data_IF_950417787851
#
_entry.id   IF_950417787851
#
_cell.length_a   1.000
_cell.length_b   1.000
_cell.length_c   1.000
_cell.angle_alpha   90.00
_cell.angle_beta   90.00
_cell.angle_gamma   90.00
#
_symmetry.space_group_name_H-M   'P 1'
#
loop_
_entity.id
_entity.type
_entity.pdbx_description
1 polymer ?
#
# COMPACT_ATOMS: atom_id res chain seq x y z
N UNK A 1 47.58 -45.31 -30.48
CA UNK A 1 46.81 -44.03 -30.65
C UNK A 1 45.37 -44.41 -29.16
N UNK A 2 45.91 -44.23 -28.15
CA UNK A 2 45.78 -43.71 -26.64
C UNK A 2 46.64 -42.75 -26.17
N UNK A 3 46.65 -41.81 -26.60
CA UNK A 3 47.20 -40.35 -25.77
C UNK A 3 46.24 -39.35 -25.70
N UNK A 4 45.31 -39.62 -24.58
CA UNK A 4 44.88 -38.29 -24.82
C UNK A 4 43.76 -38.43 -23.08
N UNK A 5 44.39 -38.60 -22.19
CA UNK A 5 43.70 -38.50 -21.10
C UNK A 5 43.97 -37.05 -20.66
N UNK A 6 42.70 -36.63 -20.81
CA UNK A 6 42.50 -34.87 -21.07
C UNK A 6 41.99 -34.56 -19.31
N UNK A 7 43.17 -34.28 -18.71
CA UNK A 7 43.06 -33.50 -17.71
C UNK A 7 42.43 -31.92 -17.86
N UNK A 8 41.10 -32.09 -17.71
CA UNK A 8 40.26 -31.00 -17.50
C UNK A 8 38.74 -31.44 -16.91
N UNK A 9 38.03 -31.55 -16.01
CA UNK A 9 37.87 -30.50 -15.80
C UNK A 9 37.83 -30.20 -13.58
N UNK A 10 38.75 -29.80 -12.87
CA UNK A 10 37.97 -29.79 -11.34
C UNK A 10 36.61 -28.75 -12.12
N UNK A 11 35.97 -28.76 -11.70
CA UNK A 11 34.69 -28.07 -11.35
C UNK A 11 35.22 -27.44 -9.92
N UNK A 12 35.39 -26.53 -10.00
CA UNK A 12 35.82 -25.32 -8.71
C UNK A 12 34.36 -25.01 -9.13
N UNK A 13 33.43 -25.74 -8.60
CA UNK A 13 31.74 -25.24 -8.05
C UNK A 13 32.31 -23.81 -7.22
N UNK A 14 32.53 -23.13 -7.62
CA UNK A 14 32.54 -21.54 -7.12
C UNK A 14 30.89 -21.13 -7.15
N UNK A 15 30.08 -21.54 -5.79
CA UNK A 15 28.67 -21.65 -5.84
C UNK A 15 28.69 -20.48 -4.81
N UNK A 16 28.91 -19.19 -5.71
CA UNK A 16 28.70 -17.75 -5.39
C UNK A 16 27.25 -18.48 -5.20
N UNK A 17 26.53 -18.90 -4.18
CA UNK A 17 25.30 -19.26 -3.66
C UNK A 17 24.63 -18.26 -2.37
N UNK A 18 25.23 -17.26 -2.76
CA UNK A 18 25.38 -16.44 -1.10
C UNK A 18 24.32 -15.03 -1.10
N UNK A 19 23.81 -14.73 -2.84
CA UNK A 19 23.21 -13.53 -2.90
C UNK A 19 21.75 -13.60 -3.48
N UNK A 20 21.25 -14.57 -4.25
CA UNK A 20 20.10 -14.93 -4.46
C UNK A 20 18.97 -15.32 -3.53
N UNK A 21 19.42 -15.83 -2.46
CA UNK A 21 18.25 -16.21 -1.30
C UNK A 21 17.87 -15.13 -0.20
N UNK A 22 18.03 -14.24 -0.06
CA UNK A 22 18.22 -12.99 0.71
C UNK A 22 16.43 -12.10 0.62
N UNK A 23 15.85 -12.36 1.85
CA UNK A 23 14.75 -11.38 1.97
C UNK A 23 14.69 -10.21 2.07
N UNK A 24 14.04 -9.73 0.92
CA UNK A 24 14.34 -8.03 0.78
C UNK A 24 12.57 -7.26 0.82
N UNK A 25 12.80 -5.91 1.43
CA UNK A 25 11.78 -5.02 1.86
C UNK A 25 11.47 -4.33 0.35
N UNK A 26 10.19 -4.58 -0.23
CA UNK A 26 9.18 -4.29 -1.17
C UNK A 26 8.84 -2.47 -0.57
N UNK A 27 9.62 -1.80 -0.63
CA UNK A 27 8.87 -0.54 -0.24
C UNK A 27 9.28 0.63 -0.73
N UNK A 28 8.80 1.93 -1.98
CA UNK A 28 9.28 2.51 -2.05
C UNK A 28 9.87 3.31 -1.64
N UNK A 29 10.62 4.37 -2.03
CA UNK A 29 11.87 5.67 -1.70
C UNK A 29 10.70 6.87 -1.10
N UNK A 30 10.56 6.86 -0.18
CA UNK A 30 9.59 8.86 -0.37
C UNK A 30 8.53 8.70 0.23
N UNK A 31 7.37 6.86 0.54
CA UNK A 31 6.76 6.53 0.75
C UNK A 31 6.18 7.50 2.28
N UNK A 32 4.82 8.00 1.71
CA UNK A 32 3.93 8.98 2.73
C UNK A 32 2.48 8.61 3.33
N UNK A 33 2.07 8.93 4.14
CA UNK A 33 0.90 8.29 4.86
C UNK A 33 0.29 9.92 5.42
N UNK A 34 -0.79 10.41 5.00
CA UNK A 34 -1.49 11.58 5.97
C UNK A 34 -3.12 10.83 6.46
N UNK A 35 -3.34 10.74 7.87
CA UNK A 35 -4.44 10.45 8.10
C UNK A 35 -5.30 11.79 9.05
N UNK A 36 -5.91 12.15 9.12
CA UNK A 36 -6.96 12.77 9.85
C UNK A 36 -6.88 11.97 11.66
N UNK A 37 -7.02 12.69 12.68
CA UNK A 37 -6.72 12.03 14.15
C UNK A 37 -8.69 11.58 14.06
N UNK A 38 -7.93 10.23 14.90
CA UNK A 38 -8.80 9.34 15.29
C UNK A 38 -9.26 8.44 13.65
N UNK A 39 -8.46 8.63 12.75
CA UNK A 39 -8.64 7.43 11.54
C UNK A 39 -7.93 6.09 12.35
N UNK A 40 -8.26 4.95 11.25
CA UNK A 40 -7.22 4.06 11.66
C UNK A 40 -6.33 3.44 9.99
N UNK A 41 -5.54 4.40 10.28
CA UNK A 41 -3.87 3.81 9.34
C UNK A 41 -3.51 2.53 9.70
N UNK A 42 -3.51 2.02 8.25
CA UNK A 42 -2.61 0.56 7.73
C UNK A 42 -1.54 1.28 7.11
N UNK A 43 0.03 0.57 7.52
CA UNK A 43 1.07 0.74 6.54
C UNK A 43 1.34 -0.61 6.35
N UNK A 44 1.37 -0.94 4.92
CA UNK A 44 1.82 -1.84 4.27
C UNK A 44 3.30 -2.21 4.32
N UNK A 45 4.03 -3.21 4.82
CA UNK A 45 5.09 -3.68 4.22
C UNK A 45 6.14 -5.08 3.68
N UNK A 46 5.52 -4.88 2.62
CA UNK A 46 5.92 -5.63 1.88
C UNK A 46 7.53 -6.67 1.91
N UNK A 47 7.31 -7.86 2.54
CA UNK A 47 8.61 -8.65 2.11
C UNK A 47 8.45 -9.83 0.90
N UNK A 48 9.55 -9.82 0.56
CA UNK A 48 10.12 -10.67 -0.86
C UNK A 48 11.01 -11.86 -0.27
N UNK A 49 10.71 -12.95 -0.80
CA UNK A 49 11.53 -13.49 -0.80
C UNK A 49 10.84 -14.79 -1.55
N UNK A 50 12.60 -15.96 -2.22
CA UNK A 50 11.76 -17.08 -2.66
C UNK A 50 11.25 -17.62 -2.33
N UNK A 51 9.69 -18.88 -2.55
CA UNK A 51 9.26 -19.91 -1.94
C UNK A 51 10.10 -21.30 -1.26
N UNK A 52 10.80 -21.29 -1.15
CA UNK A 52 11.83 -22.10 -0.39
C UNK A 52 12.95 -21.89 0.11
N UNK A 53 13.39 -20.63 0.41
CA UNK A 53 14.66 -20.32 0.91
C UNK A 53 14.11 -20.15 2.20
N UNK A 54 13.16 -19.48 2.66
CA UNK A 54 12.69 -19.29 4.18
C UNK A 54 11.32 -19.33 4.76
N UNK A 55 11.53 -20.60 5.71
CA UNK A 55 10.28 -20.89 6.59
C UNK A 55 9.40 -19.86 7.50
N UNK A 56 10.65 -19.15 8.22
CA UNK A 56 10.18 -18.08 8.93
C UNK A 56 11.23 -16.88 8.50
N UNK A 57 10.19 -15.83 8.76
CA UNK A 57 10.88 -14.25 8.34
C UNK A 57 10.78 -13.50 9.88
N UNK A 58 11.69 -12.73 10.54
CA UNK A 58 10.92 -12.19 11.75
C UNK A 58 10.90 -10.66 11.01
N UNK A 59 10.07 -9.77 10.97
CA UNK A 59 9.45 -8.45 10.92
C UNK A 59 9.24 -7.64 11.75
N UNK A 60 9.78 -6.44 12.28
CA UNK A 60 9.56 -5.62 13.10
C UNK A 60 9.44 -4.05 12.36
N UNK A 61 8.77 -2.98 13.36
CA UNK A 61 8.85 -1.64 13.26
C UNK A 61 9.28 -1.23 14.23
N UNK A 62 9.35 0.24 13.22
CA UNK A 62 10.36 1.34 14.79
C UNK A 62 9.99 2.50 14.21
N UNK A 63 10.23 3.53 14.89
CA UNK A 63 9.77 4.74 14.89
C UNK A 63 11.54 5.22 14.83
N UNK A 64 11.77 6.20 13.75
CA UNK A 64 12.90 7.28 14.05
C UNK A 64 12.62 8.26 14.90
N UNK A 65 13.68 8.33 16.16
CA UNK A 65 13.89 9.10 16.94
C UNK A 65 14.86 10.83 16.53
N UNK A 66 14.69 11.71 16.82
CA UNK A 66 15.84 12.58 16.53
C UNK A 66 17.32 12.77 16.47
N UNK A 67 17.74 11.47 17.23
CA UNK A 67 18.65 11.32 16.86
C UNK A 67 19.37 10.20 15.42
N UNK A 68 18.09 10.19 14.91
CA UNK A 68 17.73 9.38 13.95
C UNK A 68 18.07 7.55 13.88
N UNK A 69 17.76 7.18 15.26
CA UNK A 69 17.97 5.94 15.84
C UNK A 69 16.52 5.18 15.51
N UNK A 70 16.96 4.13 14.95
CA UNK A 70 15.63 3.64 15.04
C UNK A 70 14.92 2.47 16.77
N UNK A 71 13.71 2.97 16.95
CA UNK A 71 13.15 2.74 18.38
C UNK A 71 12.33 1.46 17.87
N UNK A 72 12.28 0.64 18.68
CA UNK A 72 11.08 -0.23 18.48
C UNK A 72 9.61 0.00 19.24
N UNK A 73 8.76 0.04 17.88
CA UNK A 73 7.60 0.59 18.43
C UNK A 73 7.28 -0.47 19.67
N UNK A 74 6.00 -0.46 20.54
CA UNK A 74 5.79 -0.98 21.73
C UNK A 74 4.36 -1.28 21.65
N UNK A 75 3.83 -2.55 21.51
CA UNK A 75 2.41 -2.15 21.25
C UNK A 75 1.96 -2.15 22.21
N UNK A 76 0.53 -1.45 21.97
CA UNK A 76 -0.15 -0.93 23.08
C UNK A 76 -1.80 -0.91 22.66
N UNK A 77 -2.68 -0.78 23.26
CA UNK A 77 -4.12 -0.52 22.63
C UNK A 77 -4.84 -0.02 21.55
N UNK A 78 -3.88 1.11 20.84
CA UNK A 78 -4.37 1.67 19.60
C UNK A 78 -3.57 1.92 18.55
N UNK A 79 -1.96 0.65 18.88
CA UNK A 79 -0.82 0.07 17.78
C UNK A 79 -0.61 -1.12 18.19
N UNK A 80 -0.59 -1.88 16.86
CA UNK A 80 -0.99 -2.83 16.69
C UNK A 80 -0.02 -3.91 15.37
N UNK A 81 0.67 -4.95 15.27
CA UNK A 81 1.54 -5.11 14.13
C UNK A 81 0.51 -6.69 13.68
N UNK A 82 0.28 -7.12 12.19
CA UNK A 82 -0.46 -7.98 11.27
C UNK A 82 0.56 -8.44 10.33
N UNK A 83 0.85 -10.00 10.48
CA UNK A 83 1.91 -10.53 9.42
C UNK A 83 0.65 -11.53 8.91
N UNK A 84 0.78 -11.41 7.63
CA UNK A 84 -0.02 -12.54 6.72
C UNK A 84 0.97 -12.82 5.04
N UNK A 85 0.69 -14.30 4.80
CA UNK A 85 1.13 -14.61 3.50
C UNK A 85 0.46 -14.23 2.37
N UNK A 86 0.89 -13.56 1.27
CA UNK A 86 0.39 -13.20 0.16
C UNK A 86 0.08 -14.08 -0.64
N UNK A 87 1.38 -14.21 -0.99
CA UNK A 87 1.87 -16.00 -1.55
C UNK A 87 2.82 -16.85 -1.17
N UNK A 88 3.82 -17.70 -1.83
CA UNK A 88 4.66 -18.29 -1.77
C UNK A 88 5.96 -17.38 -1.47
N UNK A 89 6.02 -16.16 -1.71
CA UNK A 89 7.44 -15.52 -2.00
C UNK A 89 6.85 -14.67 -1.62
N UNK A 90 5.54 -14.26 -1.18
CA UNK A 90 5.35 -12.49 -0.63
C UNK A 90 4.48 -12.69 0.50
N UNK A 91 5.31 -11.88 1.66
CA UNK A 91 4.75 -11.57 3.10
C UNK A 91 4.39 -10.13 3.08
N UNK A 92 3.59 -9.90 3.90
CA UNK A 92 2.81 -8.70 4.33
C UNK A 92 2.82 -8.52 5.96
N UNK A 93 3.73 -7.57 5.98
CA UNK A 93 3.51 -6.81 7.62
C UNK A 93 2.81 -5.27 7.70
N UNK A 94 1.63 -5.11 8.49
CA UNK A 94 0.97 -4.42 8.48
C UNK A 94 0.94 -3.28 9.90
N UNK A 95 1.52 -2.46 10.05
CA UNK A 95 1.71 -2.10 10.92
C UNK A 95 0.26 -1.25 11.55
N UNK A 96 -0.73 -1.14 12.52
CA UNK A 96 -2.32 -0.80 12.34
C UNK A 96 -2.17 0.51 13.42
N UNK A 97 -2.30 1.41 13.34
CA UNK A 97 -3.42 2.83 13.89
C UNK A 97 -4.50 2.75 14.26
N UNK A 98 -5.32 2.05 15.22
CA UNK A 98 -7.00 1.66 15.54
C UNK A 98 -7.23 3.23 15.78
N UNK A 99 -6.70 4.20 16.55
CA UNK A 99 -7.30 5.60 16.50
C UNK A 99 -5.48 6.93 16.72
N UNK A 100 -5.36 6.74 15.54
CA UNK A 100 -4.16 7.41 15.14
C UNK A 100 -4.02 8.59 16.28
N UNK A 101 -3.32 9.54 16.39
CA UNK A 101 -2.96 10.91 16.94
C UNK A 101 -2.03 12.11 16.68
N UNK A 102 -2.04 13.32 16.88
CA UNK A 102 -1.06 14.21 16.23
C UNK A 102 0.40 13.69 16.53
N UNK A 103 0.32 12.93 17.55
CA UNK A 103 1.74 12.55 18.76
C UNK A 103 2.08 11.13 17.52
N UNK A 104 1.47 10.52 16.74
CA UNK A 104 1.94 9.18 16.03
C UNK A 104 2.51 9.92 15.09
N UNK A 105 2.65 11.18 14.24
CA UNK A 105 3.11 11.82 13.05
C UNK A 105 4.59 11.74 13.26
N UNK A 106 5.29 10.85 12.17
CA UNK A 106 7.23 10.97 12.09
C UNK A 106 7.49 9.98 11.59
N UNK A 107 8.93 9.83 11.46
CA UNK A 107 9.65 8.24 10.61
C UNK A 107 9.51 7.34 10.69
N UNK A 108 9.18 6.39 10.03
CA UNK A 108 8.89 4.75 10.45
C UNK A 108 9.54 3.75 9.60
N UNK A 109 9.89 3.31 9.94
CA UNK A 109 10.59 1.38 9.50
C UNK A 109 10.43 0.44 9.53
N UNK A 110 10.16 -0.21 8.79
CA UNK A 110 10.54 -1.76 8.78
C UNK A 110 11.62 -2.42 9.00
N UNK A 111 12.06 -3.50 9.84
CA UNK A 111 12.91 -4.09 9.72
C UNK A 111 13.00 -5.60 9.54
N UNK A 112 13.41 -6.30 8.64
CA UNK A 112 13.82 -7.83 8.70
C UNK A 112 15.17 -7.90 9.88
N UNK A 113 14.73 -8.63 10.86
CA UNK A 113 15.66 -8.86 11.98
C UNK A 113 16.31 -10.16 12.00
N UNK A 114 15.11 -11.11 10.79
CA UNK A 114 15.46 -12.51 10.78
C UNK A 114 15.29 -13.26 9.57
N UNK A 115 16.09 -13.70 9.25
CA UNK A 115 17.05 -14.41 9.02
C UNK A 115 18.47 -13.60 8.30
N UNK A 116 18.26 -12.60 7.58
CA UNK A 116 19.80 -11.28 7.34
C UNK A 116 18.57 -10.21 7.68
N UNK A 117 19.79 -9.37 8.74
CA UNK A 117 19.24 -8.03 8.78
C UNK A 117 18.89 -7.45 7.75
N UNK A 118 18.15 -5.84 7.33
CA UNK A 118 17.68 -5.18 6.59
C UNK A 118 16.00 -4.57 6.97
N UNK A 119 16.80 -3.35 6.33
CA UNK A 119 16.07 -2.02 6.84
C UNK A 119 15.36 -1.58 5.75
N UNK A 120 13.83 -1.03 6.05
CA UNK A 120 12.81 -0.16 4.63
C UNK A 120 13.64 0.79 4.37
N UNK A 121 13.40 1.67 3.58
CA UNK A 121 13.35 3.18 3.63
C UNK A 121 12.38 3.78 4.16
N UNK A 122 13.05 5.16 5.03
CA UNK A 122 11.81 5.67 5.89
C UNK A 122 10.39 5.81 5.09
N UNK A 123 9.54 5.87 6.14
CA UNK A 123 7.73 6.30 5.69
C UNK A 123 7.36 7.51 6.88
N UNK A 124 7.56 8.27 5.58
CA UNK A 124 6.82 9.75 6.57
C UNK A 124 5.02 9.46 7.11
N UNK A 125 4.82 9.70 7.79
CA UNK A 125 3.18 10.07 8.61
C UNK A 125 3.23 11.20 9.05
N UNK A 126 1.89 11.75 8.57
CA UNK A 126 1.66 12.86 8.83
C UNK A 126 -0.09 12.70 9.43
N UNK A 127 -0.59 13.22 10.34
CA UNK A 127 -1.62 13.44 11.17
C UNK A 127 -2.12 14.85 11.51
N UNK A 128 -3.48 15.35 10.72
CA UNK A 128 -3.69 16.65 11.17
C UNK A 128 -4.81 16.47 11.84
N UNK A 129 -5.03 17.50 12.69
CA UNK A 129 -6.27 18.06 13.57
C UNK A 129 -7.47 19.19 12.77
N UNK A 130 -8.62 18.79 12.83
CA UNK A 130 -9.55 19.92 11.54
C UNK A 130 -9.34 20.79 12.65
N UNK A 131 -9.35 20.86 14.25
CA UNK A 131 -9.83 21.28 15.30
C UNK A 131 -8.93 22.30 16.00
N UNK A 132 -7.61 21.72 15.39
CA UNK A 132 -6.60 22.52 15.86
C UNK A 132 -6.15 24.04 14.94
N UNK A 133 -6.89 24.23 14.21
CA UNK A 133 -6.75 25.90 13.70
C UNK A 133 -7.15 26.79 14.67
N UNK A 134 -6.49 27.28 16.13
CA UNK A 134 -6.96 27.77 16.74
C UNK A 134 -6.35 29.05 16.69
N UNK A 135 -6.68 30.47 16.35
CA UNK A 135 -6.98 31.38 16.76
C UNK A 135 -5.57 31.79 17.29
N UNK A 136 -4.97 33.13 16.68
CA UNK A 136 -3.74 33.93 17.04
C UNK A 136 -4.84 35.23 16.71
N UNK A 137 -5.00 35.61 18.23
CA UNK A 137 -5.78 36.96 18.16
C UNK A 137 -4.77 38.16 18.29
N UNK A 138 -4.47 39.09 17.36
CA UNK A 138 -4.47 40.86 17.84
C UNK A 138 -4.36 41.36 16.18
N UNK A 139 -5.57 41.94 15.82
CA UNK A 139 -5.37 43.31 15.26
C UNK A 139 -5.53 43.33 13.75
N UNK A 140 -6.63 43.21 12.87
CA UNK A 140 -7.12 43.47 11.62
C UNK A 140 -8.63 43.41 11.28
N UNK A 141 -9.41 44.50 10.70
CA UNK A 141 -10.52 44.20 10.66
C UNK A 141 -10.64 43.18 9.38
N UNK A 142 -12.22 42.16 9.93
CA UNK A 142 -12.30 41.34 8.83
C UNK A 142 -12.88 41.52 7.56
N UNK A 143 -11.80 41.52 6.54
CA UNK A 143 -12.75 41.02 4.81
C UNK A 143 -12.85 39.63 5.16
N UNK A 144 -14.41 39.36 4.78
CA UNK A 144 -14.49 38.30 4.79
C UNK A 144 -14.52 38.10 2.82
N UNK A 145 -14.31 37.32 2.56
CA UNK A 145 -13.94 36.57 1.38
C UNK A 145 -14.14 35.51 1.46
N UNK A 146 -15.14 35.12 0.69
CA UNK A 146 -15.93 33.71 -0.03
C UNK A 146 -15.49 32.45 -0.56
N UNK A 147 -14.52 32.56 0.55
CA UNK A 147 -13.44 31.31 -0.31
C UNK A 147 -14.70 30.25 -0.40
N UNK A 148 -14.88 30.02 -2.02
CA UNK A 148 -15.78 28.92 -2.82
C UNK A 148 -14.61 27.61 -2.72
N UNK A 149 -14.96 26.59 -1.31
CA UNK A 149 -14.21 25.73 -1.55
C UNK A 149 -14.89 24.62 -2.18
N UNK A 150 -14.35 24.62 -3.71
CA UNK A 150 -14.88 23.76 -4.48
C UNK A 150 -14.36 22.21 -3.64
N UNK A 151 -15.39 21.95 -2.87
CA UNK A 151 -14.67 20.23 -2.14
C UNK A 151 -14.28 18.82 -3.21
N UNK A 152 -13.67 18.43 -3.67
CA UNK A 152 -13.35 17.28 -4.19
C UNK A 152 -14.41 16.15 -4.28
N UNK A 153 -15.51 16.01 -5.20
CA UNK A 153 -16.39 15.45 -4.92
C UNK A 153 -15.83 13.26 -4.22
N UNK A 154 -16.18 12.96 -3.48
CA UNK A 154 -15.71 11.94 -2.57
C UNK A 154 -15.76 10.75 -3.71
N UNK A 155 -14.49 9.71 -3.86
CA UNK A 155 -14.27 8.59 -4.60
C UNK A 155 -15.01 8.35 -4.89
N UNK A 156 -16.23 7.44 -4.00
CA UNK A 156 -17.29 6.61 -3.80
C UNK A 156 -18.37 7.50 -4.54
N UNK A 157 -18.47 8.53 -4.87
CA UNK A 157 -19.83 9.39 -5.47
C UNK A 157 -19.55 9.20 -6.95
N UNK A 158 -18.12 10.00 -7.38
CA UNK A 158 -17.05 9.37 -8.62
C UNK A 158 -17.57 8.00 -9.49
N UNK A 159 -17.03 6.94 -8.59
CA UNK A 159 -17.77 5.75 -9.05
C UNK A 159 -19.24 5.50 -9.56
N UNK A 160 -19.87 5.92 -8.51
CA UNK A 160 -21.11 5.70 -8.51
C UNK A 160 -22.01 6.61 -9.60
N UNK A 161 -21.72 7.47 -9.93
CA UNK A 161 -21.41 8.29 -11.13
C UNK A 161 -21.08 8.02 -12.48
N UNK A 162 -20.31 7.38 -12.39
CA UNK A 162 -19.40 6.89 -13.74
C UNK A 162 -20.76 5.49 -13.81
N UNK A 163 -20.73 4.92 -13.00
CA UNK A 163 -21.34 3.55 -13.12
C UNK A 163 -23.21 3.54 -13.53
N UNK A 164 -23.97 4.62 -12.96
CA UNK A 164 -25.18 5.00 -13.81
C UNK A 164 -24.61 5.66 -14.92
N UNK A 165 -23.73 6.31 -15.36
CA UNK A 165 -24.13 7.04 -16.92
C UNK A 165 -23.57 5.73 -17.77
N UNK A 166 -22.73 4.89 -17.68
CA UNK A 166 -22.64 3.60 -18.57
C UNK A 166 -23.76 2.62 -18.52
N UNK A 167 -24.46 2.34 -17.36
CA UNK A 167 -25.57 1.48 -17.57
C UNK A 167 -26.58 2.48 -18.23
N UNK A 168 -27.19 3.56 -18.43
CA UNK A 168 -28.10 3.98 -18.65
C UNK A 168 -27.72 4.19 -20.13
N UNK A 169 -26.39 4.23 -20.56
CA UNK A 169 -26.05 4.11 -22.29
C UNK A 169 -26.34 2.76 -22.79
N UNK A 170 -25.81 1.65 -22.29
CA UNK A 170 -25.74 1.01 -22.14
C UNK A 170 -27.47 -0.11 -22.78
N UNK A 171 -28.40 0.78 -21.86
CA UNK A 171 -29.60 0.29 -22.19
C UNK A 171 -30.32 1.14 -23.36
N UNK A 172 -29.66 2.57 -23.49
CA UNK A 172 -30.42 3.10 -25.00
C UNK A 172 -29.58 2.64 -25.84
N UNK A 173 -28.36 1.62 -25.91
CA UNK A 173 -27.92 1.68 -27.31
C UNK A 173 -28.26 -0.11 -27.49
N UNK A 174 -28.88 -1.18 -26.36
CA UNK A 174 -29.06 -2.32 -26.94
C UNK A 174 -30.91 -2.22 -26.93
N UNK A 175 -31.55 -0.91 -26.07
CA UNK A 175 -33.33 -1.48 -25.99
C UNK A 175 -33.44 -1.58 -27.77
N UNK A 176 -33.14 -0.65 -28.87
CA UNK A 176 -33.20 -0.42 -29.94
C UNK A 176 -32.97 -1.97 -30.55
N UNK A 177 -31.94 -2.33 -30.19
CA UNK A 177 -31.11 -3.83 -30.43
C UNK A 177 -32.50 -4.93 -30.14
N UNK A 178 -33.02 -5.05 -28.99
CA UNK A 178 -33.79 -5.49 -28.35
C UNK A 178 -35.01 -5.96 -29.23
N UNK A 179 -35.68 -4.52 -28.66
CA UNK A 179 -37.15 -4.29 -30.11
C UNK A 179 -36.96 -3.98 -31.31
N UNK A 180 -35.59 -3.85 -32.35
CA UNK A 180 -35.72 -4.77 -33.64
C UNK A 180 -35.54 -6.14 -33.89
N UNK A 181 -35.43 -6.55 -32.52
CA UNK A 181 -35.08 -8.53 -32.96
C UNK A 181 -36.47 -8.92 -32.07
N UNK A 182 -37.65 -8.37 -31.83
CA UNK A 182 -39.08 -8.40 -31.12
C UNK A 182 -39.45 -8.11 -32.80
N UNK A 183 -39.51 -7.45 -33.59
CA UNK A 183 -40.73 -7.05 -34.54
C UNK A 183 -40.75 -8.23 -35.69
N UNK A 184 -40.52 -9.44 -35.84
CA UNK A 184 -40.62 -10.55 -36.33
C UNK A 184 -41.66 -11.36 -36.31
N UNK A 185 -42.79 -11.12 -35.65
CA UNK A 185 -44.04 -12.23 -35.86
C UNK A 185 -45.20 -11.06 -36.53
N UNK A 186 -45.79 -10.83 -37.64
CA UNK A 186 -47.05 -11.19 -37.94
C UNK A 186 -47.46 -11.63 -39.56
N UNK A 187 -47.97 -12.62 -39.16
CA UNK A 187 -48.92 -13.66 -40.54
C UNK A 187 -49.21 -12.59 -41.94
N UNK A 188 -49.26 -13.41 -42.91
CA UNK A 188 -50.30 -12.69 -43.52
C UNK A 188 -50.99 -13.81 -44.31
N UNK A 189 -52.30 -14.50 -44.19
CA UNK A 189 -53.30 -15.15 -44.33
C UNK A 189 -53.63 -15.68 -46.13
N UNK A 190 -54.02 -17.18 -45.63
CA UNK A 190 -54.44 -17.47 -46.95
C UNK A 190 -56.18 -18.52 -45.80
#
# INVERSE_FOLDING_TARGET
>A
RVLMLVLFSLSADTRESGSDCIPFIRLPRNTAWRARVTDVLMINCTVVSESHCWENIAVTWCRIDDKNGCRPLIHSNHTSTEWRSVSESERLSVLIFRKISVQDSGFYRCEITSPVASVSHSISVTVTDPVSTQITTAGSPAVTVPVTVKTPLSVEVQFSVIYISVFVVAVVLTAPLIMSRGGKKCQKDE
#
